data_IF_727748019326
#
_entry.id   IF_727748019326
#
_cell.length_a   1.000
_cell.length_b   1.000
_cell.length_c   1.000
_cell.angle_alpha   90.00
_cell.angle_beta   90.00
_cell.angle_gamma   90.00
#
_symmetry.space_group_name_H-M   'P 1'
#
loop_
_entity.id
_entity.type
_entity.pdbx_description
1 polymer ?
#
# COMPACT_ATOMS: atom_id res chain seq x y z
N UNK A 1 -1.14 -13.35 10.93
CA UNK A 1 -1.59 -14.75 10.59
C UNK A 1 -1.96 -15.21 9.24
N UNK A 2 -1.06 -15.47 8.29
CA UNK A 2 -1.70 -15.66 6.80
C UNK A 2 -2.06 -16.92 6.72
N UNK A 3 -2.07 -17.42 5.05
CA UNK A 3 -2.79 -18.48 4.71
C UNK A 3 -1.42 -19.20 3.77
N UNK A 4 -0.27 -18.86 3.95
CA UNK A 4 0.87 -19.49 3.54
C UNK A 4 1.49 -20.45 4.36
N UNK A 5 0.88 -21.58 4.02
CA UNK A 5 1.16 -22.53 5.09
C UNK A 5 1.90 -24.29 4.59
N UNK A 6 3.04 -24.83 5.76
CA UNK A 6 3.56 -25.76 4.73
C UNK A 6 2.86 -27.17 5.05
N UNK A 7 2.49 -28.19 3.89
CA UNK A 7 1.82 -29.87 4.11
C UNK A 7 2.57 -30.58 3.40
N UNK A 8 3.15 -31.53 4.19
CA UNK A 8 4.22 -32.01 3.77
C UNK A 8 5.22 -31.72 3.29
N UNK A 9 6.06 -31.00 4.03
CA UNK A 9 6.70 -30.49 3.62
C UNK A 9 6.80 -28.96 1.91
N UNK A 10 5.64 -29.06 1.17
CA UNK A 10 6.00 -28.36 0.87
C UNK A 10 4.97 -26.47 1.10
N UNK A 11 4.54 -25.91 0.59
CA UNK A 11 4.55 -24.21 0.95
C UNK A 11 3.44 -24.33 -0.07
N UNK A 12 2.18 -24.01 0.68
CA UNK A 12 0.77 -23.83 -0.26
C UNK A 12 0.41 -22.38 -0.13
N UNK A 13 -0.58 -21.52 -1.05
CA UNK A 13 -1.48 -20.72 -0.82
C UNK A 13 -2.36 -20.81 -0.41
N UNK A 14 -3.27 -21.10 0.63
CA UNK A 14 -4.76 -21.56 0.75
C UNK A 14 -4.83 -23.16 0.95
N UNK A 15 -5.10 -23.63 -0.46
CA UNK A 15 -5.31 -24.95 -0.74
C UNK A 15 -4.42 -24.91 -1.97
N UNK A 16 -3.78 -24.44 -2.22
CA UNK A 16 -2.91 -23.97 -3.83
C UNK A 16 -1.74 -24.72 -3.52
N UNK A 17 -0.68 -25.56 -4.11
CA UNK A 17 0.44 -26.43 -4.23
C UNK A 17 1.50 -25.26 -4.97
N UNK A 18 2.08 -24.63 -4.54
CA UNK A 18 3.08 -23.40 -4.40
C UNK A 18 4.31 -24.36 -6.08
N UNK A 19 4.36 -25.24 -5.80
CA UNK A 19 5.01 -25.49 -6.90
C UNK A 19 4.72 -26.23 -8.18
N UNK A 20 3.10 -26.54 -8.16
CA UNK A 20 2.39 -26.86 -9.34
C UNK A 20 2.17 -25.77 -10.17
N UNK A 21 1.74 -24.53 -9.27
CA UNK A 21 1.98 -23.09 -9.36
C UNK A 21 2.47 -22.34 -10.24
N UNK A 22 3.55 -22.59 -9.56
CA UNK A 22 5.00 -22.06 -10.61
C UNK A 22 5.31 -22.92 -12.09
N UNK A 23 5.27 -24.31 -11.90
CA UNK A 23 5.32 -24.50 -12.83
C UNK A 23 4.27 -24.08 -14.51
N UNK A 24 3.38 -24.04 -13.70
CA UNK A 24 2.06 -23.37 -14.20
C UNK A 24 1.99 -22.11 -15.21
N UNK A 25 2.38 -21.05 -13.92
CA UNK A 25 2.43 -19.49 -14.53
C UNK A 25 4.18 -19.35 -14.65
N UNK A 26 4.76 -19.75 -14.37
CA UNK A 26 6.36 -19.80 -14.65
C UNK A 26 7.02 -18.16 -13.68
N UNK A 27 8.18 -18.47 -12.86
CA UNK A 27 8.72 -17.90 -12.01
C UNK A 27 9.47 -16.57 -12.84
N UNK A 28 9.39 -15.04 -12.09
CA UNK A 28 9.28 -14.77 -10.73
C UNK A 28 7.62 -14.81 -10.87
N UNK A 29 6.78 -14.87 -10.09
CA UNK A 29 5.36 -14.48 -9.85
C UNK A 29 4.94 -13.36 -8.32
N UNK A 30 4.26 -12.83 -8.25
CA UNK A 30 3.38 -12.92 -7.09
C UNK A 30 2.49 -13.68 -6.89
N UNK A 31 2.17 -13.91 -5.63
CA UNK A 31 0.67 -14.90 -4.94
C UNK A 31 0.27 -14.26 -3.85
N UNK A 32 -1.41 -13.94 -4.37
CA UNK A 32 -1.94 -13.32 -3.33
C UNK A 32 -3.13 -13.90 -2.44
N UNK A 33 -3.38 -14.19 -1.53
CA UNK A 33 -4.22 -15.00 -0.49
C UNK A 33 -5.21 -14.50 -0.61
N UNK A 34 -6.71 -14.84 -1.09
CA UNK A 34 -8.09 -14.02 -0.75
C UNK A 34 -8.78 -14.39 0.76
N UNK A 35 -8.23 -15.60 1.36
CA UNK A 35 -9.00 -15.74 2.65
C UNK A 35 -7.35 -14.70 4.01
N UNK A 36 -6.38 -14.48 3.35
CA UNK A 36 -5.81 -13.66 4.32
C UNK A 36 -6.27 -12.00 3.86
N UNK A 37 -6.57 -11.76 2.82
CA UNK A 37 -6.94 -10.60 2.41
C UNK A 37 -8.17 -9.99 3.25
N UNK A 38 -9.24 -11.01 3.52
CA UNK A 38 -10.92 -11.01 4.23
C UNK A 38 -10.34 -10.94 5.52
N UNK A 39 -9.68 -12.11 6.11
CA UNK A 39 -9.16 -12.13 7.21
C UNK A 39 -8.77 -10.77 7.72
N UNK A 40 -7.53 -9.81 7.37
CA UNK A 40 -7.04 -9.23 7.60
C UNK A 40 -8.19 -7.90 7.45
N UNK A 41 -8.84 -7.31 6.63
CA UNK A 41 -9.87 -6.58 6.57
C UNK A 41 -10.93 -6.78 8.08
N UNK A 42 -11.51 -8.35 8.13
CA UNK A 42 -12.22 -8.67 9.19
C UNK A 42 -12.08 -8.55 10.37
N UNK A 43 -10.77 -8.24 10.98
CA UNK A 43 -10.14 -8.30 12.02
C UNK A 43 -10.36 -6.96 12.58
N UNK A 44 -9.46 -5.70 11.34
CA UNK A 44 -9.58 -4.58 12.12
C UNK A 44 -11.33 -3.85 11.83
N UNK A 45 -12.48 -4.33 10.65
CA UNK A 45 -14.01 -4.24 10.86
C UNK A 45 -14.12 -4.41 11.94
N UNK A 46 -14.25 -5.88 12.70
CA UNK A 46 -14.52 -6.32 13.54
C UNK A 46 -14.12 -5.95 15.01
N UNK A 47 -12.69 -5.16 15.08
CA UNK A 47 -12.20 -4.43 15.88
C UNK A 47 -12.96 -3.09 16.40
N UNK A 48 -12.82 -2.12 15.09
CA UNK A 48 -14.34 -1.46 15.15
C UNK A 48 -15.44 -1.35 15.64
N UNK A 49 -15.98 -2.28 15.06
CA UNK A 49 -17.32 -2.53 15.85
C UNK A 49 -17.37 -3.01 17.36
N UNK A 50 -16.66 -3.61 17.54
CA UNK A 50 -16.11 -3.67 19.00
C UNK A 50 -15.66 -2.76 20.23
N UNK A 51 -15.32 -1.97 19.61
CA UNK A 51 -15.13 -0.59 20.19
C UNK A 51 -16.24 0.40 20.00
N UNK A 52 -17.47 -0.13 19.82
CA UNK A 52 -18.37 1.12 19.31
C UNK A 52 -18.56 1.83 18.30
N UNK A 53 -17.17 2.01 17.65
CA UNK A 53 -17.33 2.30 16.07
C UNK A 53 -17.99 1.73 14.76
N UNK A 54 -19.04 1.42 15.29
CA UNK A 54 -19.53 0.65 14.24
C UNK A 54 -20.16 1.43 12.29
N UNK A 55 -20.12 2.58 12.28
CA UNK A 55 -20.01 3.47 11.08
C UNK A 55 -18.46 4.02 10.69
N UNK A 56 -17.87 2.98 11.17
CA UNK A 56 -16.31 3.28 10.74
C UNK A 56 -15.98 2.56 9.11
N UNK A 57 -15.53 3.65 7.93
CA UNK A 57 -15.15 3.58 6.73
C UNK A 57 -13.73 3.02 6.54
N UNK A 58 -13.98 1.92 6.35
CA UNK A 58 -12.28 1.51 5.84
C UNK A 58 -12.27 1.77 4.44
N UNK A 59 -11.20 2.66 4.12
CA UNK A 59 -10.84 3.16 2.47
C UNK A 59 -9.35 2.48 2.43
N UNK A 60 -9.37 1.33 1.76
CA UNK A 60 -8.06 0.50 1.44
C UNK A 60 -7.42 1.68 0.75
N UNK A 61 -5.76 1.41 1.46
CA UNK A 61 -4.73 2.68 0.26
C UNK A 61 -4.44 1.67 -1.14
N UNK A 62 -5.07 2.00 -2.08
CA UNK A 62 -4.34 1.44 -3.03
C UNK A 62 -3.20 1.47 -3.57
N UNK A 63 -2.40 2.33 -3.69
CA UNK A 63 -1.12 2.52 -3.09
C UNK A 63 -0.08 1.29 -2.47
N UNK A 64 -0.37 1.06 -1.88
CA UNK A 64 -0.03 -0.61 -0.75
C UNK A 64 -0.32 -2.01 -2.57
N UNK A 65 -1.32 -2.12 -2.69
CA UNK A 65 -1.64 -3.18 -3.81
C UNK A 65 -2.98 -2.68 -5.23
N UNK A 66 -2.48 -2.50 -5.77
CA UNK A 66 -3.23 -1.92 -6.79
C UNK A 66 -3.78 -2.36 -7.87
N UNK A 67 -3.87 -3.56 -7.75
CA UNK A 67 -4.24 -4.58 -8.97
C UNK A 67 -5.88 -4.73 -8.50
N UNK A 68 -6.80 -4.87 -9.61
CA UNK A 68 -7.78 -5.10 -9.95
C UNK A 68 -8.36 -6.02 -8.68
N UNK A 69 -8.11 -7.52 -8.76
CA UNK A 69 -8.45 -8.42 -7.84
C UNK A 69 -8.34 -8.48 -6.20
N UNK A 70 -7.40 -7.91 -6.17
CA UNK A 70 -6.86 -7.45 -4.79
C UNK A 70 -7.91 -6.12 -4.18
N UNK A 71 -8.39 -5.60 -4.73
CA UNK A 71 -9.18 -4.42 -4.89
C UNK A 71 -10.80 -4.92 -4.84
N UNK A 72 -10.66 -6.03 -5.90
CA UNK A 72 -12.05 -6.25 -5.87
C UNK A 72 -12.91 -7.21 -4.55
N UNK A 73 -11.33 -7.83 -3.87
CA UNK A 73 -11.91 -8.71 -3.17
C UNK A 73 -12.42 -7.86 -2.05
N UNK A 74 -11.55 -6.89 -1.61
CA UNK A 74 -11.80 -5.55 -0.73
C UNK A 74 -13.38 -4.86 -0.63
N UNK A 75 -13.72 -4.99 -1.84
CA UNK A 75 -14.39 -4.12 -2.24
C UNK A 75 -16.02 -4.88 -2.31
N UNK A 76 -16.19 -5.88 -2.32
CA UNK A 76 -17.28 -7.35 -2.00
C UNK A 76 -17.08 -7.13 -0.65
N UNK A 77 -16.44 -6.68 0.40
CA UNK A 77 -16.54 -6.86 1.88
C UNK A 77 -17.38 -5.41 2.49
N UNK A 78 -17.18 -4.39 1.22
CA UNK A 78 -17.81 -3.12 1.66
C UNK A 78 -16.87 -1.99 1.76
N UNK A 79 -15.43 -2.13 1.76
CA UNK A 79 -14.24 -1.15 1.53
C UNK A 79 -14.48 0.03 0.77
N UNK A 80 -13.90 0.91 1.28
CA UNK A 80 -13.57 2.15 0.36
C UNK A 80 -12.36 2.12 -0.51
N UNK A 81 -12.03 2.85 -1.15
CA UNK A 81 -10.48 3.23 -1.23
C UNK A 81 -9.78 4.45 -1.07
N UNK A 82 -8.67 4.48 -0.32
CA UNK A 82 -7.91 5.50 -0.45
C UNK A 82 -6.87 5.93 -2.06
N UNK A 83 -7.30 6.91 -2.42
CA UNK A 83 -6.60 6.91 -3.45
C UNK A 83 -5.51 7.96 -3.71
N UNK A 84 -4.25 8.17 -4.58
CA UNK A 84 -3.73 9.44 -4.56
C UNK A 84 -3.19 9.73 -6.10
N UNK A 85 -4.25 9.09 -7.10
CA UNK A 85 -3.95 9.55 -8.63
C UNK A 85 -5.28 8.93 -9.73
N UNK A 86 -5.55 9.68 -10.29
CA UNK A 86 -7.01 9.03 -11.56
C UNK A 86 -6.69 7.66 -12.08
N UNK A 87 -5.52 7.18 -11.70
CA UNK A 87 -5.07 5.58 -12.37
C UNK A 87 -5.83 4.72 -11.13
N UNK A 88 -5.29 5.56 -10.02
CA UNK A 88 -6.14 4.44 -8.54
C UNK A 88 -7.70 4.82 -8.76
N UNK A 89 -8.12 6.13 -9.26
CA UNK A 89 -9.80 5.82 -9.33
C UNK A 89 -10.16 5.15 -10.08
N UNK A 90 -9.50 5.02 -11.23
CA UNK A 90 -10.11 3.82 -12.54
C UNK A 90 -10.03 2.73 -11.66
N UNK A 91 -8.68 2.05 -11.13
CA UNK A 91 -8.61 1.03 -10.40
C UNK A 91 -9.65 0.54 -9.60
N UNK A 92 -10.14 1.40 -8.69
CA UNK A 92 -10.85 1.26 -7.80
C UNK A 92 -12.53 1.28 -8.15
N UNK A 93 -12.87 2.00 -8.96
CA UNK A 93 -13.92 1.86 -9.97
C UNK A 93 -14.59 0.58 -10.49
N UNK A 94 -13.32 0.56 -11.51
CA UNK A 94 -13.14 -1.13 -12.49
C UNK A 94 -13.50 -2.20 -11.42
N UNK A 95 -13.01 -2.16 -9.92
CA UNK A 95 -12.96 -2.88 -9.07
C UNK A 95 -14.08 -3.47 -8.45
N UNK A 96 -15.41 -1.93 -8.48
CA UNK A 96 -16.72 -2.03 -8.00
C UNK A 96 -16.82 -1.56 -6.61
N UNK A 97 -15.69 -0.37 -6.39
CA UNK A 97 -15.74 0.38 -5.53
C UNK A 97 -16.80 1.56 -5.95
N UNK A 98 -17.77 2.33 -4.80
CA UNK A 98 -18.42 3.19 -5.37
C UNK A 98 -17.82 4.86 -4.98
N UNK A 99 -17.96 5.62 -5.87
CA UNK A 99 -17.37 6.79 -5.97
C UNK A 99 -17.91 7.56 -4.18
N UNK A 100 -18.60 7.43 -3.26
CA UNK A 100 -19.45 7.65 -2.20
C UNK A 100 -18.31 7.19 -1.43
N UNK A 101 -18.01 5.92 -1.65
CA UNK A 101 -16.42 5.60 -0.83
C UNK A 101 -15.20 5.61 -1.05
N UNK A 102 -14.73 6.49 -2.22
CA UNK A 102 -13.60 6.60 -2.23
C UNK A 102 -13.17 8.33 -1.66
N UNK A 103 -11.56 7.97 -1.05
CA UNK A 103 -11.18 9.64 -0.66
C UNK A 103 -10.06 10.23 -1.30
N UNK A 104 -9.72 10.85 -1.96
CA UNK A 104 -8.92 11.14 -2.68
C UNK A 104 -7.77 11.82 -2.12
N UNK A 105 -6.09 11.67 -1.64
CA UNK A 105 -5.09 12.03 -0.82
C UNK A 105 -4.19 12.31 -2.09
N UNK A 106 -3.12 12.87 -1.37
CA UNK A 106 -2.01 13.80 -2.04
C UNK A 106 -1.46 14.74 -2.47
N UNK A 107 -0.26 15.04 -2.63
CA UNK A 107 0.08 16.80 -2.63
C UNK A 107 0.48 17.22 -3.59
N UNK A 108 -0.11 16.37 -5.01
CA UNK A 108 0.17 16.65 -6.17
C UNK A 108 -0.79 16.33 -7.17
N UNK A 109 -2.54 16.76 -6.69
CA UNK A 109 -3.34 16.69 -7.41
C UNK A 109 -3.58 17.97 -8.45
N UNK A 110 -3.19 17.01 -9.84
CA UNK A 110 -3.72 18.32 -11.43
C UNK A 110 -5.22 18.87 -10.74
N UNK A 111 -5.17 19.61 -11.66
CA UNK A 111 -6.44 20.23 -12.02
C UNK A 111 -7.71 18.94 -13.04
N UNK A 112 -7.02 18.15 -13.78
CA UNK A 112 -7.48 17.22 -14.02
C UNK A 112 -7.79 15.83 -13.56
N UNK A 113 -7.37 15.56 -12.63
CA UNK A 113 -7.67 15.04 -11.55
C UNK A 113 -8.31 15.04 -10.73
N UNK A 114 -8.39 16.61 -10.21
CA UNK A 114 -9.39 16.81 -9.19
C UNK A 114 -10.72 17.02 -9.92
N UNK A 115 -10.94 17.69 -11.25
CA UNK A 115 -11.92 17.45 -12.71
C UNK A 115 -12.67 15.94 -12.52
N UNK A 116 -11.98 14.88 -12.63
CA UNK A 116 -12.12 13.28 -12.28
C UNK A 116 -12.91 13.07 -11.37
N UNK A 117 -12.51 13.54 -9.99
CA UNK A 117 -12.96 13.30 -8.78
C UNK A 117 -14.10 13.79 -8.81
N UNK A 118 -14.25 14.91 -8.71
CA UNK A 118 -15.38 15.84 -8.88
C UNK A 118 -16.53 15.01 -9.27
N UNK A 119 -16.43 14.99 -10.81
CA UNK A 119 -17.04 14.02 -11.62
C UNK A 119 -17.86 12.99 -11.39
N UNK A 120 -16.72 11.74 -10.78
CA UNK A 120 -17.21 10.70 -10.34
C UNK A 120 -17.90 10.69 -9.01
N UNK A 121 -17.76 11.65 -8.32
CA UNK A 121 -18.50 12.22 -7.17
C UNK A 121 -18.07 11.09 -6.39
N UNK A 122 -16.79 11.87 -5.53
CA UNK A 122 -15.86 10.85 -4.83
C UNK A 122 -16.42 11.56 -2.90
N UNK A 123 -16.29 10.95 -2.40
CA UNK A 123 -16.76 11.20 -0.85
C UNK A 123 -16.15 12.72 -0.26
N UNK A 124 -14.70 12.69 -0.52
CA UNK A 124 -13.87 13.80 -0.19
C UNK A 124 -12.32 13.79 -0.74
N UNK A 125 -11.86 14.85 -0.86
CA UNK A 125 -10.54 15.51 -1.28
C UNK A 125 -9.63 15.49 0.05
N UNK A 126 -8.60 14.95 -0.13
CA UNK A 126 -7.82 15.34 1.35
C UNK A 126 -6.97 16.37 0.74
N UNK A 127 -7.11 17.65 1.50
CA UNK A 127 -6.19 18.49 0.63
C UNK A 127 -4.97 18.50 1.68
N UNK A 128 -4.38 19.27 1.09
CA UNK A 128 -2.83 19.31 2.21
C UNK A 128 -1.92 20.75 1.87
N UNK A 129 -2.45 21.79 1.29
CA UNK A 129 -2.08 22.86 1.23
C UNK A 129 -3.28 24.09 0.77
N UNK A 130 -2.78 25.22 1.40
CA UNK A 130 -3.70 25.97 1.34
C UNK A 130 -3.89 27.00 -0.68
N UNK A 131 -2.46 26.72 -1.10
CA UNK A 131 -2.93 26.41 -3.14
C UNK A 131 -3.68 25.22 -3.42
N UNK A 132 -3.76 24.07 -3.19
CA UNK A 132 -4.66 22.68 -3.35
C UNK A 132 -5.83 23.26 -3.20
N UNK A 133 -6.48 24.14 -2.30
CA UNK A 133 -7.54 24.91 -1.81
C UNK A 133 -7.97 25.51 -2.89
N UNK A 134 -7.47 26.47 -3.34
CA UNK A 134 -7.83 27.19 -4.45
C UNK A 134 -8.06 27.09 -5.52
N UNK A 135 -7.05 26.21 -5.78
CA UNK A 135 -7.41 25.05 -7.35
C UNK A 135 -8.16 24.58 -7.09
N UNK A 136 -8.36 23.75 -6.37
CA UNK A 136 -9.85 22.98 -6.14
C UNK A 136 -11.13 23.74 -6.34
N UNK A 137 -11.01 24.86 -5.75
CA UNK A 137 -12.32 25.99 -5.18
C UNK A 137 -12.45 26.37 -7.07
N UNK A 138 -11.28 26.57 -7.84
CA UNK A 138 -11.38 27.02 -9.42
C UNK A 138 -11.74 26.15 -10.16
N UNK A 139 -11.52 24.77 -9.80
CA UNK A 139 -11.99 23.82 -10.40
C UNK A 139 -13.40 23.19 -10.17
N UNK A 140 -13.53 23.17 -9.21
CA UNK A 140 -15.21 22.56 -8.83
C UNK A 140 -15.82 23.86 -9.15
N UNK A 141 -15.66 25.16 -9.35
CA UNK A 141 -16.47 26.32 -9.56
C UNK A 141 -16.54 26.50 -11.22
N UNK A 142 -15.54 26.04 -12.22
CA UNK A 142 -15.69 25.96 -13.28
C UNK A 142 -16.49 24.45 -14.04
N UNK A 143 -16.69 23.37 -12.84
CA UNK A 143 -17.84 22.60 -13.03
C UNK A 143 -19.01 22.72 -12.66
N UNK A 144 -19.42 23.86 -12.17
CA UNK A 144 -20.84 24.09 -11.63
C UNK A 144 -20.78 23.10 -10.09
N UNK A 145 -20.14 22.18 -9.84
CA UNK A 145 -19.92 21.29 -8.79
C UNK A 145 -19.26 21.96 -7.01
N UNK A 146 -19.99 21.22 -6.03
CA UNK A 146 -19.20 21.50 -4.62
C UNK A 146 -18.28 20.29 -4.30
N UNK A 147 -17.27 20.58 -3.66
CA UNK A 147 -15.89 19.43 -3.59
C UNK A 147 -16.09 19.60 -1.74
N UNK A 148 -16.64 18.37 -1.21
CA UNK A 148 -16.05 17.85 0.20
C UNK A 148 -14.68 17.94 0.00
N UNK A 149 -14.67 18.70 1.64
CA UNK A 149 -12.90 18.26 2.02
C UNK A 149 -12.69 18.01 3.16
N UNK A 150 -11.60 17.23 3.12
CA UNK A 150 -10.86 17.03 4.34
C UNK A 150 -9.53 18.08 4.06
N UNK A 151 -9.26 18.76 5.39
CA UNK A 151 -7.68 19.18 5.41
C UNK A 151 -7.38 18.37 6.78
N UNK A 152 -6.12 17.99 5.45
CA UNK A 152 -4.69 16.91 6.11
C UNK A 152 -3.88 18.03 7.48
N UNK A 153 -4.05 17.71 7.95
CA UNK A 153 -3.31 18.97 9.75
C UNK A 153 -2.19 17.66 9.85
N UNK A 154 -1.02 18.07 9.44
CA UNK A 154 0.04 17.76 10.13
C UNK A 154 0.61 17.89 11.61
N UNK A 155 0.42 16.39 12.26
CA UNK A 155 0.36 16.71 13.71
C UNK A 155 1.31 16.81 14.67
N UNK A 156 2.54 16.82 14.07
CA UNK A 156 3.75 17.05 14.42
C UNK A 156 4.48 16.08 15.12
N UNK A 157 3.89 14.82 15.04
CA UNK A 157 4.05 13.86 15.69
C UNK A 157 5.41 12.95 15.01
N UNK A 158 6.44 12.79 16.03
CA UNK A 158 7.41 11.50 15.57
C UNK A 158 6.75 10.04 15.72
N UNK A 159 6.80 9.09 14.58
CA UNK A 159 6.03 8.13 14.95
C UNK A 159 6.68 7.05 14.54
N UNK A 160 8.00 7.11 15.36
CA UNK A 160 9.94 6.43 15.26
C UNK A 160 9.98 5.53 14.45
N UNK A 161 9.38 5.69 12.79
CA UNK A 161 9.61 4.88 11.99
C UNK A 161 10.89 5.62 11.13
N UNK A 162 11.30 4.72 9.75
CA UNK A 162 11.78 4.70 9.00
C UNK A 162 12.01 6.50 8.13
N UNK A 163 12.97 6.83 8.15
CA UNK A 163 12.69 8.25 7.96
C UNK A 163 12.14 8.86 6.27
N UNK A 164 12.20 7.88 5.54
CA UNK A 164 11.47 7.79 3.88
C UNK A 164 9.99 7.49 4.35
N UNK A 165 9.37 7.01 5.48
CA UNK A 165 8.08 6.81 5.59
C UNK A 165 7.19 7.06 6.70
N UNK A 166 8.20 8.32 7.20
CA UNK A 166 7.67 8.91 8.54
C UNK A 166 6.91 10.21 7.76
N UNK A 167 5.52 10.69 7.85
CA UNK A 167 4.65 11.91 7.35
C UNK A 167 4.22 13.13 8.25
N UNK A 168 4.68 12.63 9.44
CA UNK A 168 3.68 13.54 10.63
C UNK A 168 4.42 13.96 11.36
N UNK A 169 6.07 14.65 10.66
CA UNK A 169 6.96 15.67 10.99
C UNK A 169 6.77 16.99 10.74
N UNK A 170 6.88 18.20 11.06
CA UNK A 170 6.29 19.42 10.47
C UNK A 170 7.32 19.80 9.35
N UNK A 171 8.94 18.82 9.18
CA UNK A 171 9.86 19.00 8.00
C UNK A 171 9.61 18.33 6.70
N UNK A 172 8.20 17.63 6.71
CA UNK A 172 7.81 16.62 5.71
C UNK A 172 6.67 17.45 4.82
N UNK A 173 6.71 16.90 3.25
CA UNK A 173 6.09 17.72 3.03
C UNK A 173 4.75 17.38 2.86
N UNK A 174 4.06 17.13 3.52
CA UNK A 174 2.74 17.03 3.77
C UNK A 174 2.06 17.30 4.59
N UNK A 175 0.77 17.83 4.38
CA UNK A 175 -0.31 18.12 4.99
C UNK A 175 0.20 19.73 5.38
N UNK A 176 -1.39 20.65 5.92
CA UNK A 176 -1.00 22.22 6.79
C UNK A 176 -0.60 21.70 8.01
N UNK A 177 0.80 22.60 8.53
CA UNK A 177 1.15 22.56 9.60
C UNK A 177 -0.02 22.80 10.36
N UNK A 178 0.02 22.29 11.76
CA UNK A 178 -1.09 22.65 13.02
C UNK A 178 -1.25 23.97 13.41
N UNK A 179 -0.30 24.52 13.49
CA UNK A 179 -0.12 26.17 13.48
C UNK A 179 -1.46 26.77 12.98
N UNK A 180 -1.37 26.27 11.24
CA UNK A 180 -2.05 26.92 10.30
C UNK A 180 -3.25 26.17 10.24
N UNK A 181 -3.72 25.24 10.82
CA UNK A 181 -5.10 24.56 10.55
C UNK A 181 -6.40 25.23 10.71
N UNK A 182 -6.04 25.83 11.77
CA UNK A 182 -7.67 26.67 11.80
C UNK A 182 -7.51 27.91 11.11
N UNK A 183 -6.39 28.72 9.86
CA UNK A 183 -6.87 29.94 9.48
C UNK A 183 -7.03 28.76 7.97
N UNK A 184 -6.83 27.72 7.88
CA UNK A 184 -6.87 26.94 6.71
C UNK A 184 -8.47 26.38 6.69
N UNK A 185 -8.84 26.08 7.59
CA UNK A 185 -10.40 25.85 7.53
C UNK A 185 -10.93 27.11 7.34
N UNK A 186 -11.10 28.55 7.88
CA UNK A 186 -11.53 29.47 7.98
C UNK A 186 -11.38 29.95 6.30
N UNK A 187 -10.19 29.53 5.59
CA UNK A 187 -10.29 30.12 3.99
C UNK A 187 -11.20 29.06 3.19
N UNK A 188 -11.12 27.75 3.72
CA UNK A 188 -11.46 26.78 2.62
C UNK A 188 -13.42 27.23 3.41
N UNK A 189 -13.44 27.60 4.12
CA UNK A 189 -15.00 28.04 4.47
C UNK A 189 -15.49 29.30 3.72
N UNK A 190 -14.78 30.22 3.38
CA UNK A 190 -14.89 31.05 2.56
C UNK A 190 -14.69 31.04 1.07
N UNK A 191 -14.48 29.69 0.89
CA UNK A 191 -14.73 29.23 -1.14
C UNK A 191 -16.12 28.62 -0.82
N UNK A 192 -16.98 29.36 -1.77
CA UNK A 192 -18.41 28.95 -2.08
C UNK A 192 -18.57 27.43 -3.08
N UNK A 193 -17.70 26.96 -3.62
CA UNK A 193 -17.35 25.85 -3.75
C UNK A 193 -16.73 24.50 -3.02
N UNK A 194 -16.35 24.72 -1.87
CA UNK A 194 -16.16 24.02 -0.99
C UNK A 194 -16.75 24.03 0.12
N UNK A 195 -16.61 22.73 0.75
CA UNK A 195 -17.12 22.32 1.91
C UNK A 195 -16.38 21.35 2.70
N UNK A 196 -15.81 22.12 3.64
CA UNK A 196 -15.05 21.74 4.96
C UNK A 196 -15.52 20.94 5.83
N UNK A 197 -15.70 19.47 5.74
CA UNK A 197 -16.46 18.68 6.53
C UNK A 197 -16.15 17.49 7.05
N UNK A 198 -14.74 17.48 6.83
CA UNK A 198 -13.77 16.11 7.81
C UNK A 198 -12.41 17.05 8.09
N UNK A 199 -11.74 15.87 9.08
CA UNK A 199 -9.93 16.61 9.10
C UNK A 199 -9.23 14.91 8.63
N UNK A 200 -8.09 15.53 8.07
CA UNK A 200 -7.49 14.34 7.75
C UNK A 200 -6.16 14.80 8.69
N UNK A 201 -6.08 13.51 9.04
CA UNK A 201 -4.14 13.13 9.60
C UNK A 201 -3.83 11.82 9.17
N UNK A 202 -2.33 11.58 8.74
CA UNK A 202 -1.76 10.31 9.02
C UNK A 202 0.02 10.44 9.28
N UNK A 203 0.43 9.99 10.37
CA UNK A 203 1.55 10.14 10.73
C UNK A 203 2.59 9.44 10.54
N UNK A 204 2.22 8.45 9.34
CA UNK A 204 2.98 7.56 9.07
C UNK A 204 2.78 6.28 9.05
N UNK A 205 4.31 5.44 8.48
CA UNK A 205 3.87 4.20 8.04
C UNK A 205 4.77 3.16 8.78
N UNK A 206 4.10 1.73 9.49
CA UNK A 206 4.90 0.68 10.00
C UNK A 206 5.11 1.22 11.06
N UNK A 207 4.15 1.81 12.06
CA UNK A 207 3.75 1.88 13.25
C UNK A 207 3.34 0.82 14.39
N UNK A 208 4.68 0.33 14.98
CA UNK A 208 4.55 -0.43 15.69
C UNK A 208 3.94 -0.61 17.23
N UNK A 209 3.84 0.88 17.42
CA UNK A 209 3.33 1.52 18.95
C UNK A 209 2.61 2.23 18.92
N UNK A 210 1.77 2.38 19.97
CA UNK A 210 0.52 3.23 19.70
C UNK A 210 0.65 4.53 20.51
N UNK A 211 1.82 4.81 21.16
CA UNK A 211 1.42 5.86 21.74
C UNK A 211 1.72 7.32 20.60
N UNK A 212 2.34 7.29 19.61
CA UNK A 212 1.98 8.32 18.34
C UNK A 212 1.15 8.59 17.78
N UNK A 213 0.42 7.44 17.99
CA UNK A 213 -1.66 7.52 17.62
C UNK A 213 -2.19 8.17 18.50
N UNK A 214 -1.63 7.86 20.09
CA UNK A 214 -2.40 8.40 21.26
C UNK A 214 -2.49 9.65 20.55
N UNK A 215 -1.06 10.52 20.92
CA UNK A 215 -0.62 12.01 20.64
C UNK A 215 -1.32 12.41 19.62
N UNK A 216 -1.36 11.83 18.61
CA UNK A 216 -2.24 12.47 17.67
C UNK A 216 -3.43 12.82 17.46
N UNK A 217 -4.51 11.70 17.92
CA UNK A 217 -5.29 11.30 18.39
C UNK A 217 -6.22 12.45 19.24
N UNK A 218 -5.55 13.15 20.39
CA UNK A 218 -5.40 14.03 21.76
C UNK A 218 -5.03 15.24 20.54
N UNK A 219 -4.61 15.53 19.95
CA UNK A 219 -4.25 16.47 19.02
C UNK A 219 -5.54 16.97 18.36
N UNK A 220 -5.96 15.78 17.60
CA UNK A 220 -6.91 16.16 16.53
C UNK A 220 -8.43 16.27 17.24
N UNK A 221 -8.87 15.50 18.60
CA UNK A 221 -9.69 16.09 19.33
C UNK A 221 -9.83 17.31 19.93
N UNK A 222 -8.98 17.72 20.46
CA UNK A 222 -8.62 19.45 20.33
C UNK A 222 -8.71 20.58 19.40
N UNK A 223 -8.46 20.33 18.07
CA UNK A 223 -8.80 20.65 16.97
C UNK A 223 -10.22 20.94 16.63
N UNK A 224 -10.59 19.62 16.53
CA UNK A 224 -12.17 19.34 16.35
C UNK A 224 -12.97 20.24 17.03
N UNK A 225 -12.92 20.04 18.30
CA UNK A 225 -13.28 21.20 19.40
C UNK A 225 -13.55 22.47 19.13
N UNK A 226 -12.03 23.17 19.39
CA UNK A 226 -11.60 24.16 18.17
C UNK A 226 -12.54 24.74 16.84
N UNK A 227 -12.50 23.85 15.97
CA UNK A 227 -13.25 24.17 14.71
C UNK A 227 -14.78 24.40 14.94
N UNK A 228 -15.57 23.24 15.69
CA UNK A 228 -16.89 23.51 15.95
C UNK A 228 -17.12 24.76 17.05
N UNK A 229 -16.36 25.05 17.80
CA UNK A 229 -16.64 26.64 18.42
C UNK A 229 -16.91 27.86 17.71
N UNK A 230 -16.34 27.68 16.20
CA UNK A 230 -16.33 28.35 15.37
C UNK A 230 -17.50 28.03 14.22
N UNK A 231 -18.26 27.20 14.55
CA UNK A 231 -19.56 27.01 13.88
C UNK A 231 -19.33 26.35 12.32
N UNK A 232 -17.91 25.44 12.20
CA UNK A 232 -17.50 24.85 11.40
C UNK A 232 -17.95 23.36 11.58
N UNK A 233 -19.04 22.90 10.41
CA UNK A 233 -20.08 21.11 10.74
C UNK A 233 -18.65 20.69 10.60
N UNK A 234 -18.18 20.09 11.51
CA UNK A 234 -17.13 18.76 10.99
C UNK A 234 -17.62 17.95 11.08
N UNK A 235 -17.96 16.71 10.64
CA UNK A 235 -18.74 15.42 10.45
C UNK A 235 -18.12 14.22 10.32
N UNK A 236 -17.05 14.12 9.78
CA UNK A 236 -15.86 13.43 9.82
C UNK A 236 -14.38 13.09 10.27
N UNK A 237 -13.67 12.01 10.61
CA UNK A 237 -12.49 11.97 11.18
C UNK A 237 -11.84 11.21 9.78
N UNK A 238 -10.62 11.83 9.52
CA UNK A 238 -9.71 10.40 8.64
C UNK A 238 -8.82 10.41 9.31
N UNK A 239 -8.39 9.31 9.96
CA UNK A 239 -7.15 9.46 11.03
C UNK A 239 -6.36 8.29 10.06
N UNK A 240 -6.50 8.24 8.64
CA UNK A 240 -5.20 7.49 7.92
C UNK A 240 -5.32 5.94 8.26
N UNK A 241 -3.71 5.94 7.98
CA UNK A 241 -3.74 4.31 8.28
C UNK A 241 -2.09 4.48 9.32
N UNK A 242 -1.16 3.60 8.84
CA UNK A 242 0.01 3.05 9.52
C UNK A 242 0.71 2.19 10.17
N UNK A 243 -1.03 1.87 10.80
CA UNK A 243 -0.85 0.24 11.73
C UNK A 243 0.63 -0.74 11.36
N UNK A 244 1.48 -1.65 11.43
CA UNK A 244 2.39 -2.05 11.23
C UNK A 244 2.12 -3.38 11.20
N UNK A 245 3.49 -4.24 10.95
CA UNK A 245 3.01 -5.73 10.58
C UNK A 245 4.29 -6.39 10.74
N UNK A 246 4.16 -7.83 10.59
CA UNK A 246 5.49 -8.10 11.40
C UNK A 246 5.78 -8.79 9.84
N UNK A 247 7.22 -8.18 9.52
CA UNK A 247 8.33 -9.04 8.51
C UNK A 247 8.67 -10.34 8.73
N UNK A 248 9.50 -10.70 9.85
CA UNK A 248 9.75 -11.82 10.66
C UNK A 248 9.01 -12.53 11.00
N UNK A 249 8.87 -14.10 10.60
CA UNK A 249 8.19 -15.09 10.97
C UNK A 249 8.39 -15.71 12.35
N UNK A 250 8.98 -14.53 13.11
CA UNK A 250 10.10 -15.36 14.74
C UNK A 250 8.27 -14.90 15.55
N UNK A 251 7.31 -14.73 15.65
CA UNK A 251 6.14 -14.69 16.41
C UNK A 251 5.90 -12.88 16.94
N UNK A 252 6.69 -12.19 16.37
CA UNK A 252 6.53 -10.75 16.62
C UNK A 252 5.07 -10.38 16.78
N UNK A 253 4.78 -9.96 17.88
CA UNK A 253 3.00 -9.73 17.82
C UNK A 253 3.17 -8.10 17.58
N UNK A 254 2.38 -7.94 16.25
CA UNK A 254 2.04 -6.91 15.63
C UNK A 254 0.90 -5.98 16.61
N UNK A 255 0.75 -4.60 16.38
CA UNK A 255 0.05 -3.70 17.00
C UNK A 255 -0.90 -4.17 17.15
N UNK A 256 -2.24 -4.36 18.15
CA UNK A 256 -3.27 -5.33 18.45
C UNK A 256 -4.70 -4.15 17.84
N UNK A 257 -5.24 -4.67 16.58
CA UNK A 257 -6.05 -3.67 15.66
C UNK A 257 -7.49 -3.16 16.67
N UNK A 258 -7.49 -4.36 18.02
CA UNK A 258 -8.48 -3.83 19.33
C UNK A 258 -8.54 -2.85 19.81
N UNK A 259 -7.04 -3.17 20.64
CA UNK A 259 -6.50 -1.88 21.49
C UNK A 259 -6.35 -0.08 20.21
N UNK A 260 -6.12 -0.50 19.09
CA UNK A 260 -5.82 0.45 17.79
C UNK A 260 -7.54 1.32 17.95
N UNK A 261 -8.56 0.25 17.86
CA UNK A 261 -9.73 1.00 17.49
C UNK A 261 -10.40 1.40 19.06
N UNK A 262 -9.97 1.05 20.01
CA UNK A 262 -10.32 1.64 21.50
C UNK A 262 -9.87 2.89 21.64
N UNK A 263 -7.94 3.15 21.31
CA UNK A 263 -7.91 4.22 21.84
C UNK A 263 -8.18 5.31 20.34
N UNK A 264 -9.47 4.51 19.28
CA UNK A 264 -10.05 5.88 18.89
C UNK A 264 -10.99 6.14 19.11
N UNK A 265 -12.05 4.91 20.10
CA UNK A 265 -13.00 5.65 20.53
C UNK A 265 -13.18 6.16 21.81
N UNK A 266 -11.73 6.09 22.59
CA UNK A 266 -11.60 6.94 23.81
C UNK A 266 -11.26 8.39 23.70
N UNK A 267 -10.80 8.90 21.89
CA UNK A 267 -11.00 9.91 21.70
C UNK A 267 -12.36 10.31 20.92
N UNK A 268 -12.71 9.74 20.42
CA UNK A 268 -13.88 9.97 19.45
C UNK A 268 -15.34 9.36 19.62
N UNK A 269 -15.48 8.15 20.21
CA UNK A 269 -16.85 7.63 19.87
C UNK A 269 -18.22 8.69 20.12
N UNK A 270 -17.82 9.73 21.34
CA UNK A 270 -18.99 10.97 21.49
C UNK A 270 -18.99 12.11 20.49
N UNK A 271 -17.94 12.18 19.52
CA UNK A 271 -18.24 12.89 18.57
C UNK A 271 -18.76 13.30 17.46
N UNK A 272 -19.98 12.19 17.63
CA UNK A 272 -20.56 12.13 16.34
C UNK A 272 -20.27 12.32 15.26
N UNK A 273 -19.16 12.12 14.83
CA UNK A 273 -18.18 12.14 13.62
C UNK A 273 -17.65 10.26 13.10
N UNK A 274 -17.79 10.57 11.37
CA UNK A 274 -17.83 9.15 11.21
C UNK A 274 -16.61 9.18 11.22
N UNK A 275 -15.75 7.98 11.40
CA UNK A 275 -14.73 7.39 11.49
C UNK A 275 -13.89 6.83 9.79
N UNK A 276 -12.93 7.47 9.31
CA UNK A 276 -12.69 6.67 8.33
C UNK A 276 -11.06 6.53 9.15
N UNK A 277 -10.81 5.14 7.66
CA UNK A 277 -9.41 4.77 8.12
C UNK A 277 -9.08 4.42 7.00
N UNK A 278 -7.79 4.79 6.35
CA UNK A 278 -6.46 4.30 5.66
C UNK A 278 -5.70 2.90 5.45
N UNK A 279 -6.25 2.08 5.99
CA UNK A 279 -5.22 0.94 5.83
C UNK A 279 -4.86 0.09 4.78
N UNK A 280 -3.55 0.15 4.59
CA UNK A 280 -2.79 -0.49 3.27
C UNK A 280 -1.70 -1.84 3.67
N UNK A 281 -0.66 -1.45 4.42
CA UNK A 281 0.05 -2.37 4.67
C UNK A 281 -0.18 -3.78 5.60
N UNK A 282 -1.23 -2.84 6.66
CA UNK A 282 -1.98 -4.17 7.52
C UNK A 282 -3.11 -5.30 7.09
N UNK A 283 -3.62 -4.69 5.41
CA UNK A 283 -4.53 -5.86 4.70
C UNK A 283 -3.63 -6.42 3.79
N UNK A 284 -2.40 -5.54 3.10
CA UNK A 284 -2.50 -6.45 2.22
C UNK A 284 -0.49 -6.88 2.01
N UNK A 285 0.19 -6.59 3.06
CA UNK A 285 1.36 -6.91 3.43
C UNK A 285 1.74 -8.70 3.11
N UNK A 286 0.87 -9.00 4.36
CA UNK A 286 1.17 -10.84 4.55
C UNK A 286 0.45 -11.19 3.79
N UNK A 287 -0.72 -10.54 2.84
CA UNK A 287 -1.45 -11.37 2.10
C UNK A 287 -0.85 -12.05 0.28
N UNK A 288 0.38 -11.56 0.71
CA UNK A 288 1.31 -11.72 -0.70
C UNK A 288 2.59 -12.19 -0.52
N UNK A 289 2.57 -13.17 -1.20
CA UNK A 289 4.73 -13.38 -1.53
C UNK A 289 4.91 -13.35 -2.64
N UNK A 290 6.40 -13.02 -3.03
CA UNK A 290 7.21 -13.41 -4.17
C UNK A 290 7.74 -14.35 -4.04
N UNK A 291 7.13 -15.56 -5.05
CA UNK A 291 7.90 -16.78 -5.22
C UNK A 291 8.78 -16.72 -6.80
N UNK A 292 9.99 -17.16 -6.79
CA UNK A 292 11.41 -17.07 -7.52
C UNK A 292 11.95 -18.29 -7.24
N UNK A 293 12.47 -18.73 -8.42
CA UNK A 293 13.57 -19.90 -8.76
C UNK A 293 14.73 -19.58 -8.71
N UNK A 294 15.91 -20.58 -8.42
CA UNK A 294 17.22 -20.12 -7.96
C UNK A 294 17.92 -21.22 -9.43
N UNK A 295 18.32 -19.89 -10.14
CA UNK A 295 18.92 -20.04 -11.35
C UNK A 295 20.52 -20.51 -11.10
N UNK A 296 21.48 -20.16 -10.04
CA UNK A 296 22.72 -20.87 -9.28
C UNK A 296 23.36 -20.21 -7.95
N UNK A 297 23.19 -21.14 -7.26
CA UNK A 297 24.87 -20.50 -6.63
C UNK A 297 26.03 -20.27 -6.31
N UNK A 298 26.39 -19.23 -6.31
CA UNK A 298 28.29 -18.94 -6.22
C UNK A 298 28.74 -18.86 -5.14
N UNK A 299 29.45 -19.90 -4.41
CA UNK A 299 30.72 -19.61 -3.37
C UNK A 299 31.81 -18.90 -3.23
N UNK A 300 32.03 -18.11 -2.40
CA UNK A 300 33.38 -17.16 -3.17
C UNK A 300 33.70 -16.90 -1.42
N UNK A 301 34.95 -16.56 -1.35
CA UNK A 301 35.77 -16.31 -0.23
C UNK A 301 35.00 -15.62 1.15
N UNK A 302 34.47 -14.20 0.37
CA UNK A 302 33.83 -13.72 1.93
C UNK A 302 32.39 -14.07 2.14
N UNK A 303 31.97 -14.32 0.70
CA UNK A 303 30.35 -14.56 1.32
C UNK A 303 29.64 -15.68 -0.10
N UNK A 304 28.58 -16.19 0.60
CA UNK A 304 27.92 -17.32 -0.40
C UNK A 304 27.04 -16.01 -1.48
N UNK A 305 26.00 -16.68 -2.72
CA UNK A 305 25.43 -16.16 -3.18
C UNK A 305 24.60 -16.79 -3.59
N UNK A 306 23.52 -16.49 -3.92
CA UNK A 306 22.12 -17.68 -3.99
C UNK A 306 21.56 -16.69 -5.53
N UNK A 307 21.21 -17.09 -6.44
CA UNK A 307 21.43 -15.92 -8.04
C UNK A 307 19.94 -16.25 -7.99
N UNK A 308 18.82 -15.88 -8.27
CA UNK A 308 17.55 -16.47 -8.49
C UNK A 308 16.86 -15.16 -9.29
N UNK A 309 15.59 -15.80 -10.33
CA UNK A 309 15.11 -14.91 -11.28
C UNK A 309 14.04 -13.89 -10.76
N UNK A 310 13.99 -13.67 -9.79
CA UNK A 310 13.36 -12.49 -9.15
C UNK A 310 14.42 -11.38 -8.88
N UNK A 311 14.09 -10.14 -8.94
CA UNK A 311 15.17 -8.88 -8.45
C UNK A 311 14.26 -7.87 -7.94
N UNK A 312 15.51 -6.58 -7.33
CA UNK A 312 14.88 -5.88 -7.11
C UNK A 312 13.61 -4.57 -8.51
N UNK A 313 13.63 -5.63 -9.39
CA UNK A 313 12.73 -4.85 -10.35
C UNK A 313 11.38 -5.46 -10.04
N UNK A 314 11.25 -6.87 -9.55
CA UNK A 314 10.20 -7.27 -8.85
C UNK A 314 9.98 -6.76 -7.14
N UNK A 315 10.76 -6.81 -6.38
CA UNK A 315 10.76 -6.18 -4.69
C UNK A 315 11.67 -5.26 -4.55
N UNK A 316 12.09 -3.90 -4.46
CA UNK A 316 12.86 -3.11 -4.15
C UNK A 316 13.09 -2.71 -3.09
N UNK A 317 11.88 -3.10 -2.23
CA UNK A 317 11.99 -2.16 -0.85
C UNK A 317 13.49 -3.27 -0.04
N UNK A 318 13.88 -4.15 -0.37
CA UNK A 318 15.14 -4.37 0.64
C UNK A 318 16.18 -3.40 0.19
N UNK A 319 16.46 -2.91 -0.83
CA UNK A 319 17.42 -2.28 -1.77
C UNK A 319 16.80 -0.83 -1.44
N UNK A 320 15.84 -0.20 -1.12
CA UNK A 320 15.15 0.86 -1.32
C UNK A 320 15.21 1.96 0.59
N UNK A 321 15.08 0.67 1.32
CA UNK A 321 14.55 0.85 2.98
C UNK A 321 15.33 -0.14 3.46
N UNK A 322 15.97 -1.04 3.28
CA UNK A 322 16.87 -2.02 3.70
C UNK A 322 15.71 -2.89 4.65
N UNK A 323 14.71 -3.22 3.75
CA UNK A 323 13.36 -3.38 4.52
C UNK A 323 14.05 -4.73 4.44
N UNK A 324 13.30 -5.73 5.33
CA UNK A 324 13.41 -7.01 5.75
C UNK A 324 12.68 -7.85 5.04
N UNK A 325 12.51 -9.27 4.79
CA UNK A 325 11.52 -9.88 4.13
C UNK A 325 12.17 -11.19 4.50
N UNK A 326 11.06 -11.87 5.03
CA UNK A 326 11.32 -13.54 4.97
C UNK A 326 11.46 -14.40 4.06
N UNK A 327 12.66 -15.09 4.15
CA UNK A 327 12.78 -15.60 2.85
C UNK A 327 12.66 -17.57 2.91
N UNK A 328 12.04 -17.80 2.51
CA UNK A 328 11.18 -19.43 3.02
C UNK A 328 11.64 -20.62 1.75
N UNK A 329 12.02 -21.74 1.77
CA UNK A 329 11.97 -22.88 0.71
C UNK A 329 10.39 -23.16 0.31
N UNK A 330 10.23 -23.20 -0.89
CA UNK A 330 8.89 -23.49 -1.57
C UNK A 330 8.74 -25.63 -0.60
N UNK A 331 10.06 -26.02 -0.81
CA UNK A 331 9.85 -27.45 -0.10
C UNK A 331 10.63 -27.24 0.40
N UNK A 332 10.43 -27.90 1.89
CA UNK A 332 11.28 -27.60 3.12
C UNK A 332 12.32 -29.04 2.46
N UNK A 333 13.85 -28.94 3.13
CA UNK A 333 14.84 -29.70 3.18
C UNK A 333 15.02 -29.82 4.67
N UNK A 334 15.65 -31.04 4.88
CA UNK A 334 16.57 -30.68 6.11
C UNK A 334 17.91 -31.14 5.97
N UNK A 335 18.68 -29.94 5.63
CA UNK A 335 20.32 -30.07 5.26
C UNK A 335 20.65 -29.00 6.34
N UNK A 336 21.83 -29.00 6.17
CA UNK A 336 22.61 -27.54 6.96
C UNK A 336 22.67 -26.34 6.27
N UNK A 337 22.12 -25.34 7.03
CA UNK A 337 22.17 -23.79 6.83
C UNK A 337 23.37 -23.66 7.03
N UNK A 338 23.39 -22.60 5.75
CA UNK A 338 24.47 -21.45 5.28
C UNK A 338 24.09 -19.93 5.06
N UNK A 339 24.81 -19.16 5.40
CA UNK A 339 24.53 -17.89 5.27
C UNK A 339 24.45 -17.57 3.68
N UNK A 340 23.63 -17.25 3.13
CA UNK A 340 23.20 -16.93 1.80
C UNK A 340 22.70 -15.24 1.65
N UNK A 341 23.50 -14.45 0.45
CA UNK A 341 23.27 -13.43 -0.08
C UNK A 341 22.14 -13.53 -0.96
N UNK A 342 20.93 -13.42 -1.00
CA UNK A 342 19.70 -14.08 -1.83
C UNK A 342 19.83 -12.67 -3.16
N UNK A 343 20.16 -12.69 -4.18
CA UNK A 343 21.02 -11.76 -5.08
C UNK A 343 19.60 -12.16 -6.89
N UNK A 344 19.11 -10.65 -6.97
CA UNK A 344 18.75 -10.76 -8.82
C UNK A 344 19.88 -11.13 -9.65
N UNK A 345 19.47 -11.10 -10.72
CA UNK A 345 20.02 -10.94 -12.03
C UNK A 345 20.19 -9.32 -12.49
N UNK A 346 19.84 -8.59 -11.88
CA UNK A 346 20.10 -7.06 -12.23
C UNK A 346 21.77 -6.75 -12.33
N UNK A 347 22.05 -6.11 -13.38
CA UNK A 347 23.42 -5.18 -13.04
C UNK A 347 23.61 -3.86 -11.92
N UNK A 348 23.45 -4.17 -11.03
CA UNK A 348 23.30 -3.33 -9.52
C UNK A 348 23.76 -3.98 -8.88
N UNK A 349 24.45 -3.46 -7.87
CA UNK A 349 24.94 -4.35 -6.85
C UNK A 349 24.21 -3.56 -5.74
N UNK A 350 23.05 -3.23 -5.61
CA UNK A 350 21.83 -2.86 -4.72
C UNK A 350 20.86 -4.06 -5.44
N UNK A 351 21.06 -5.12 -6.26
CA UNK A 351 20.11 -6.12 -6.57
C UNK A 351 19.77 -7.34 -5.69
N UNK A 352 19.53 -6.82 -4.13
CA UNK A 352 19.31 -8.62 -3.24
C UNK A 352 17.91 -8.17 -2.91
N UNK A 353 16.90 -9.50 -2.60
CA UNK A 353 16.12 -9.64 -1.64
C UNK A 353 16.75 -10.09 -0.65
N UNK A 354 17.81 -10.42 0.03
CA UNK A 354 18.05 -10.58 1.74
C UNK A 354 19.23 -10.97 1.60
N UNK A 355 19.39 -10.47 2.65
CA UNK A 355 21.62 -10.54 2.94
C UNK A 355 21.92 -11.43 4.29
N UNK A 356 22.86 -12.17 4.24
CA UNK A 356 23.00 -13.46 5.07
C UNK A 356 22.01 -14.01 5.98
N UNK A 357 20.76 -14.74 4.51
CA UNK A 357 19.68 -15.87 5.17
C UNK A 357 20.50 -16.91 5.19
N UNK A 358 19.99 -17.59 6.43
CA UNK A 358 20.02 -18.97 6.70
C UNK A 358 19.24 -20.12 5.53
N UNK A 359 19.66 -20.34 4.66
CA UNK A 359 19.32 -21.29 4.05
C UNK A 359 20.59 -22.36 3.62
N UNK A 360 19.46 -24.19 3.09
CA UNK A 360 20.47 -24.83 2.77
C UNK A 360 21.18 -24.58 1.58
N UNK A 361 21.99 -25.05 1.21
CA UNK A 361 22.30 -24.92 -0.64
C UNK A 361 21.37 -25.86 -1.43
N UNK A 362 21.01 -24.48 -2.62
CA UNK A 362 20.12 -25.24 -2.91
C UNK A 362 20.63 -25.53 -4.58
N UNK A 363 20.31 -26.41 -5.24
CA UNK A 363 20.38 -26.87 -6.96
C UNK A 363 19.71 -25.51 -7.54
N UNK A 364 19.89 -25.30 -9.12
CA UNK A 364 19.25 -24.56 -9.64
C UNK A 364 17.94 -25.24 -9.70
N UNK A 365 16.71 -24.54 -10.08
CA UNK A 365 15.44 -24.85 -10.52
C UNK A 365 14.69 -25.05 -8.97
N UNK A 366 14.92 -25.00 -7.78
CA UNK A 366 14.65 -24.85 -6.42
C UNK A 366 13.82 -23.69 -5.86
N UNK A 367 12.87 -23.65 -5.52
CA UNK A 367 11.84 -22.83 -5.26
C UNK A 367 11.81 -21.93 -4.14
N UNK A 368 11.97 -20.39 -3.97
CA UNK A 368 12.02 -19.68 -2.86
C UNK A 368 10.56 -19.09 -2.60
N UNK A 369 10.01 -18.67 -1.53
CA UNK A 369 9.04 -17.67 -1.40
C UNK A 369 9.40 -16.44 -0.65
N UNK A 370 9.46 -15.04 -0.98
CA UNK A 370 10.30 -14.31 -0.08
C UNK A 370 8.15 -13.64 0.46
N UNK A 371 8.20 -13.38 1.96
CA UNK A 371 7.09 -13.40 2.38
C UNK A 371 6.64 -12.21 2.93
N UNK A 372 5.54 -11.39 2.59
CA UNK A 372 5.21 -10.10 3.07
C UNK A 372 5.38 -9.41 1.89
N UNK A 373 4.99 -10.01 0.75
CA UNK A 373 5.78 -8.71 -0.36
C UNK A 373 4.06 -8.77 -0.81
N UNK A 374 3.48 -8.60 -0.28
CA UNK A 374 1.90 -8.37 -1.10
C UNK A 374 1.38 -6.60 -1.09
N UNK A 375 2.44 -5.64 -0.16
CA UNK A 375 2.38 -4.54 -0.14
C UNK A 375 3.71 -3.88 -0.35
N UNK A 376 3.18 -2.71 -1.42
CA UNK A 376 4.95 -2.06 -1.62
C UNK A 376 5.67 -3.10 -2.66
N UNK A 377 4.83 -4.28 -3.46
CA UNK A 377 5.93 -5.16 -3.65
C UNK A 377 6.09 -4.53 -5.44
N UNK A 378 4.67 -5.17 -5.72
CA UNK A 378 4.60 -4.97 -7.36
C UNK A 378 3.77 -3.99 -7.78
N UNK A 379 3.40 -2.96 -7.09
CA UNK A 379 3.34 -1.28 -7.35
C UNK A 379 5.10 -0.03 -7.35
N UNK A 380 5.99 -1.01 -6.74
CA UNK A 380 6.70 -0.39 -6.20
C UNK A 380 7.73 -1.28 -7.72
N UNK A 381 7.29 -1.88 -8.65
CA UNK A 381 8.32 -2.96 -9.90
C UNK A 381 8.70 -2.36 -10.91
N UNK A 382 9.70 -1.82 -11.76
CA UNK A 382 10.21 -1.19 -12.72
C UNK A 382 10.53 -2.59 -13.88
N UNK A 383 10.96 -1.89 -15.09
CA UNK A 383 11.41 -2.90 -16.41
C UNK A 383 12.84 -2.56 -16.22
N UNK A 384 13.91 -2.09 -15.21
CA UNK A 384 15.17 -2.44 -15.63
C UNK A 384 15.88 -3.21 -15.88
N UNK A 385 16.63 -3.11 -17.19
CA UNK A 385 17.45 -3.87 -17.99
C UNK A 385 16.33 -4.66 -18.75
N UNK A 386 14.84 -4.12 -18.96
CA UNK A 386 13.75 -4.39 -19.88
C UNK A 386 13.41 -5.86 -19.54
N UNK A 387 13.54 -5.80 -17.99
CA UNK A 387 12.86 -7.41 -17.52
C UNK A 387 11.32 -6.95 -17.32
N UNK A 388 10.82 -7.75 -17.62
CA UNK A 388 9.01 -7.94 -17.50
C UNK A 388 8.76 -8.38 -16.45
N UNK A 389 7.95 -7.31 -16.13
CA UNK A 389 7.16 -7.52 -15.05
C UNK A 389 6.66 -8.68 -14.40
N UNK A 390 7.08 -9.21 -13.36
CA UNK A 390 6.53 -10.28 -12.57
C UNK A 390 4.64 -10.48 -13.01
N UNK A 391 3.64 -11.73 -12.94
CA UNK A 391 2.78 -11.79 -13.13
C UNK A 391 2.41 -11.78 -11.52
N UNK A 392 1.04 -11.80 -11.62
CA UNK A 392 -0.13 -11.38 -10.21
C UNK A 392 -0.60 -12.39 -10.40
N UNK A 393 -0.83 -13.05 -8.90
CA UNK A 393 -2.00 -14.69 -9.27
C UNK A 393 -2.68 -14.37 -7.68
N UNK A 394 -4.45 -14.17 -7.82
CA UNK A 394 -4.97 -14.47 -6.71
C UNK A 394 -5.24 -15.64 -6.41
N UNK A 395 -5.28 -16.08 -5.25
CA UNK A 395 -5.75 -17.96 -4.67
C UNK A 395 -7.08 -17.02 -4.26
N UNK A 396 -7.88 -18.28 -4.36
CA UNK A 396 -9.57 -18.50 -2.99
C UNK A 396 -9.35 -19.91 -3.15
N UNK A 397 -9.00 -20.43 -2.12
CA UNK A 397 -8.98 -21.99 -1.74
C UNK A 397 -8.31 -23.10 -2.35
N UNK A 398 -8.89 -23.47 -2.99
CA UNK A 398 -8.33 -24.49 -4.36
C UNK A 398 -8.56 -24.03 -5.19
N UNK A 399 -8.62 -22.87 -5.79
CA UNK A 399 -8.62 -22.26 -7.10
C UNK A 399 -8.04 -21.17 -7.14
N UNK A 400 -7.33 -20.56 -8.37
CA UNK A 400 -6.24 -19.40 -8.67
C UNK A 400 -6.62 -18.80 -10.10
N UNK A 401 -6.25 -17.90 -10.09
CA UNK A 401 -6.07 -16.70 -11.15
C UNK A 401 -5.28 -15.76 -12.05
N UNK A 402 -4.75 -15.93 -12.89
CA UNK A 402 -4.08 -14.71 -13.31
C UNK A 402 -4.71 -13.30 -13.46
N UNK A 403 -4.32 -12.46 -12.33
CA UNK A 403 -5.07 -11.18 -12.70
C UNK A 403 -4.39 -10.29 -13.17
N UNK A 404 -2.74 -10.56 -13.32
CA UNK A 404 -1.91 -9.34 -14.07
C UNK A 404 -1.09 -10.49 -14.56
N UNK A 405 -0.94 -10.59 -16.03
CA UNK A 405 -0.39 -11.22 -17.38
C UNK A 405 1.41 -10.70 -16.85
N UNK A 406 2.02 -11.91 -16.79
CA UNK A 406 3.35 -11.36 -17.49
C UNK A 406 3.66 -10.45 -18.84
N UNK A 407 3.38 -9.42 -18.87
CA UNK A 407 4.09 -8.65 -20.28
C UNK A 407 5.32 -9.39 -21.19
N UNK A 408 4.67 -9.45 -22.47
CA UNK A 408 5.63 -10.08 -23.75
C UNK A 408 6.70 -8.81 -23.89
N UNK A 409 7.82 -9.14 -24.47
CA UNK A 409 8.72 -7.98 -24.93
C UNK A 409 8.09 -7.50 -26.31
N UNK A 410 7.15 -7.52 -27.17
CA UNK A 410 6.42 -7.37 -27.60
C UNK A 410 5.41 -6.00 -26.98
N UNK A 411 4.85 -6.40 -25.83
CA UNK A 411 4.17 -5.34 -25.41
C UNK A 411 4.99 -4.16 -24.61
N UNK A 412 6.46 -4.79 -24.31
CA UNK A 412 7.17 -3.40 -23.99
C UNK A 412 7.54 -2.44 -24.69
N UNK A 413 7.73 -3.30 -25.69
CA UNK A 413 8.07 -2.19 -27.31
C UNK A 413 7.29 -1.67 -27.44
N UNK A 414 5.88 -1.86 -27.61
CA UNK A 414 4.48 -1.30 -28.57
C UNK A 414 4.51 0.44 -28.49
N UNK A 415 4.93 0.86 -26.97
CA UNK A 415 5.16 2.38 -27.37
C UNK A 415 6.55 3.04 -27.76
N UNK A 416 7.35 2.27 -28.18
CA UNK A 416 8.12 2.77 -28.83
C UNK A 416 8.43 3.02 -30.14
N UNK A 417 9.16 4.03 -31.15
CA UNK A 417 9.13 3.96 -32.31
C UNK A 417 11.06 4.28 -32.77
N UNK A 418 11.53 4.43 -33.66
CA UNK A 418 12.50 4.93 -34.69
C UNK A 418 11.89 5.97 -35.25
N UNK A 419 12.03 7.07 -34.76
CA UNK A 419 11.81 8.38 -35.78
C UNK A 419 12.56 8.19 -37.08
N UNK A 420 10.90 8.93 -38.32
CA UNK A 420 11.69 8.73 -39.27
C UNK A 420 12.80 9.15 -40.08
N UNK A 421 13.79 10.13 -39.59
CA UNK A 421 15.19 10.71 -39.99
C UNK A 421 16.04 9.90 -39.33
N UNK A 422 15.81 8.61 -38.41
CA UNK A 422 16.69 7.84 -38.69
C UNK A 422 16.43 6.61 -39.41
N UNK A 423 15.45 6.47 -39.80
CA UNK A 423 14.73 5.71 -41.29
C UNK A 423 15.17 5.77 -42.09
N UNK A 424 15.41 7.25 -42.75
CA UNK A 424 16.33 7.58 -43.77
C UNK A 424 17.70 7.33 -44.03
N UNK A 425 17.66 5.91 -44.62
CA UNK A 425 19.14 6.07 -45.09
C UNK A 425 18.77 6.48 -46.69
N UNK A 426 19.17 8.12 -46.76
CA UNK A 426 19.55 8.79 -47.84
C UNK A 426 21.36 8.84 -47.35
N UNK A 427 21.83 7.89 -48.53
CA UNK A 427 23.28 8.28 -49.62
C UNK A 427 24.26 8.94 -48.39
N UNK A 428 25.13 8.18 -48.24
CA UNK A 428 26.90 8.07 -48.21
C UNK A 428 27.65 7.79 -49.06
#
# INVERSE_FOLDING_TARGET
>A
MDHFDYRDGVLYAEDVNLVDLAETVGTPFYCYSTATLRHHYGVLHNACAKAGLDDTLICYSVKANSNIGVIATLARLGAGADIVSVGELQRAMAAGIVPEKIVFSGVGKTDDEMAAGLEAGIRQFNVESLAELDQLAAVADRLGKTAQVALRVNPDVDAGTHEKISTGKAENKFGIAWEDAQAAYAHAAGLASLEPCAIDIHIGSQITDLGPFRTAFEKTADLLARLRAKDLAITRLDLGGGLGVPYQRNNETPPDPLAYARLIAENFADSGCQIILEPGRLIAANAGILVTRVIRTKQGQAKNFMIVDAAMTELVRPTLYGAYHDIGLVRQRDEKLLAWDVVGPVCESGDFLGLARELPELDPGALLAVFSAGAYGAVLGSSYNTRPAAPEVLVDGATHDVVRRRPSYADMLAGEKIPDWLNSQDGQ
#
